data_IF_005895178522
#
_entry.id   IF_005895178522
#
_cell.length_a   1.000
_cell.length_b   1.000
_cell.length_c   1.000
_cell.angle_alpha   90.00
_cell.angle_beta   90.00
_cell.angle_gamma   90.00
#
_symmetry.space_group_name_H-M   'P 1'
#
loop_
_entity.id
_entity.type
_entity.pdbx_description
1 polymer ?
#
# COMPACT_ATOMS: atom_id res chain seq x y z
N UNK A 1 7.33 3.19 -4.06
CA UNK A 1 7.58 2.34 -5.24
C UNK A 1 8.30 2.35 -6.65
N UNK A 2 6.88 2.83 -7.28
CA UNK A 2 6.79 3.19 -8.44
C UNK A 2 8.39 3.75 -9.12
N UNK A 3 8.80 4.98 -8.26
CA UNK A 3 10.27 5.76 -8.69
C UNK A 3 11.67 4.51 -8.47
N UNK A 4 11.10 3.72 -7.58
CA UNK A 4 12.32 2.63 -7.58
C UNK A 4 12.75 2.51 -9.31
N UNK A 5 11.58 1.59 -9.62
CA UNK A 5 11.44 1.23 -11.13
C UNK A 5 11.75 2.00 -12.27
N UNK A 6 11.89 3.29 -12.02
CA UNK A 6 11.86 4.30 -13.10
C UNK A 6 10.76 4.88 -13.42
N UNK A 7 9.74 4.76 -13.03
CA UNK A 7 8.52 5.40 -13.32
C UNK A 7 8.37 6.64 -13.11
N UNK A 8 8.11 7.64 -13.46
CA UNK A 8 7.57 9.17 -13.71
C UNK A 8 6.87 9.47 -12.92
N UNK A 9 6.75 10.72 -12.08
CA UNK A 9 6.31 10.56 -11.06
C UNK A 9 4.95 11.70 -11.63
N UNK A 10 4.07 11.98 -11.21
CA UNK A 10 3.13 12.61 -11.67
C UNK A 10 2.38 13.56 -10.01
N UNK A 11 3.24 15.37 -10.17
CA UNK A 11 3.26 15.56 -8.59
C UNK A 11 2.05 15.98 -8.23
N UNK A 12 0.85 15.61 -8.60
CA UNK A 12 -0.47 15.72 -8.03
C UNK A 12 -1.16 14.44 -7.82
N UNK A 13 -1.10 14.83 -6.04
CA UNK A 13 -1.60 13.44 -5.42
C UNK A 13 -3.31 13.55 -5.52
N UNK A 14 -3.68 14.74 -5.57
CA UNK A 14 -5.18 14.78 -5.26
C UNK A 14 -5.98 14.47 -6.68
N UNK A 15 -6.07 14.22 -7.67
CA UNK A 15 -7.10 14.14 -8.95
C UNK A 15 -6.67 12.88 -10.02
N UNK A 16 -5.48 12.26 -9.63
CA UNK A 16 -5.39 10.72 -10.53
C UNK A 16 -5.93 9.33 -10.07
N UNK A 17 -7.03 9.12 -11.38
CA UNK A 17 -6.88 7.29 -10.70
C UNK A 17 -5.90 6.49 -10.98
N UNK A 18 -6.02 5.75 -10.00
CA UNK A 18 -4.58 5.27 -9.64
C UNK A 18 -4.50 3.90 -10.98
N UNK A 19 -3.38 4.07 -12.69
CA UNK A 19 -3.60 3.39 -13.44
C UNK A 19 -3.31 2.12 -12.92
N UNK A 20 -4.28 1.29 -13.22
CA UNK A 20 -4.07 -0.06 -12.82
C UNK A 20 -2.91 -1.05 -13.38
N UNK A 21 -2.43 -0.78 -14.80
CA UNK A 21 -1.51 -1.60 -14.76
C UNK A 21 -0.27 -0.29 -15.32
N UNK A 22 1.02 -0.31 -14.92
CA UNK A 22 2.42 0.37 -15.58
C UNK A 22 2.91 -0.52 -15.69
N UNK A 23 3.85 -0.25 -17.03
CA UNK A 23 4.83 -1.58 -17.55
C UNK A 23 5.82 -0.49 -17.99
N UNK A 24 6.91 -0.78 -17.54
CA UNK A 24 8.15 -0.16 -18.66
C UNK A 24 9.15 -1.31 -18.80
N UNK A 25 10.32 -1.38 -19.59
CA UNK A 25 11.48 -2.08 -19.47
C UNK A 25 12.33 -2.68 -18.08
N UNK A 26 12.25 -2.33 -17.00
CA UNK A 26 12.53 -2.65 -16.12
C UNK A 26 11.96 -3.58 -15.06
N UNK A 27 10.55 -3.03 -15.23
CA UNK A 27 9.57 -3.64 -14.36
C UNK A 27 7.75 -3.64 -14.78
N UNK A 28 6.84 -4.20 -14.08
CA UNK A 28 5.90 -4.01 -14.33
C UNK A 28 5.29 -4.02 -12.99
N UNK A 29 4.34 -2.97 -12.83
CA UNK A 29 3.15 -2.73 -11.33
C UNK A 29 1.94 -2.66 -11.80
N UNK A 30 1.13 -3.89 -11.13
CA UNK A 30 -0.12 -3.80 -11.41
C UNK A 30 -0.94 -3.96 -10.00
N UNK A 31 -2.06 -2.64 -10.19
CA UNK A 31 -2.65 -2.65 -8.48
C UNK A 31 -4.14 -2.92 -9.12
N UNK A 32 -4.53 -3.62 -8.04
CA UNK A 32 -5.96 -3.68 -8.17
C UNK A 32 -6.94 -4.91 -9.24
N UNK A 33 -5.73 -5.36 -9.99
CA UNK A 33 -6.19 -5.84 -11.29
C UNK A 33 -5.73 -7.59 -11.10
N UNK A 34 -6.68 -8.29 -11.82
CA UNK A 34 -6.72 -9.68 -12.02
C UNK A 34 -5.02 -10.48 -12.95
N UNK A 35 -4.88 -11.31 -12.55
CA UNK A 35 -3.94 -12.05 -13.28
C UNK A 35 -4.05 -13.40 -13.78
N UNK A 36 -3.94 -13.68 -15.12
CA UNK A 36 -4.16 -14.81 -16.07
C UNK A 36 -2.95 -15.51 -15.79
N UNK A 37 -3.40 -16.52 -15.26
CA UNK A 37 -3.03 -18.04 -15.02
C UNK A 37 -3.12 -18.90 -16.20
N UNK A 38 -2.17 -20.00 -16.31
CA UNK A 38 -2.77 -21.16 -17.41
C UNK A 38 -3.41 -22.26 -16.56
N UNK A 39 -3.44 -22.19 -15.00
CA UNK A 39 -4.50 -23.27 -13.80
C UNK A 39 -5.25 -22.19 -13.44
N UNK A 40 -6.32 -22.53 -13.37
CA UNK A 40 -7.40 -21.96 -12.24
C UNK A 40 -7.15 -21.62 -11.17
N UNK A 41 -6.68 -20.55 -10.46
CA UNK A 41 -6.57 -20.20 -9.28
C UNK A 41 -7.60 -19.27 -8.77
N UNK A 42 -7.79 -19.14 -7.53
CA UNK A 42 -8.85 -19.04 -6.92
C UNK A 42 -8.80 -17.29 -6.60
N UNK A 43 -7.65 -16.92 -6.12
CA UNK A 43 -7.07 -15.83 -5.70
C UNK A 43 -6.06 -15.16 -6.72
N UNK A 44 -6.62 -14.43 -7.67
CA UNK A 44 -5.88 -13.90 -8.50
C UNK A 44 -6.03 -12.52 -8.64
N UNK A 45 -6.23 -11.71 -8.09
CA UNK A 45 -6.31 -10.66 -7.80
C UNK A 45 -5.63 -9.77 -6.63
N UNK A 46 -4.35 -9.18 -6.42
CA UNK A 46 -3.63 -9.13 -5.60
C UNK A 46 -3.73 -7.64 -5.34
N UNK A 47 -3.69 -7.22 -4.36
CA UNK A 47 -4.12 -5.33 -4.24
C UNK A 47 -3.13 -5.10 -4.80
N UNK A 48 -1.31 -5.41 -4.86
CA UNK A 48 -0.43 -4.83 -6.05
C UNK A 48 0.00 -6.16 -5.57
N UNK A 49 0.85 -6.27 -7.37
CA UNK A 49 1.76 -7.21 -8.20
C UNK A 49 3.27 -6.16 -8.70
N UNK A 50 4.52 -6.92 -8.48
CA UNK A 50 5.23 -5.97 -8.82
C UNK A 50 5.96 -7.29 -9.80
N UNK A 51 6.48 -7.23 -10.99
CA UNK A 51 7.09 -8.14 -11.55
C UNK A 51 8.45 -7.16 -11.83
N UNK A 52 9.92 -7.37 -10.53
CA UNK A 52 10.84 -6.83 -11.61
C UNK A 52 11.54 -7.63 -12.34
N UNK A 53 12.16 -7.13 -14.03
CA UNK A 53 12.56 -8.20 -15.05
C UNK A 53 13.82 -7.67 -14.86
N UNK A 54 14.80 -7.29 -14.02
CA UNK A 54 15.78 -7.02 -13.96
C UNK A 54 16.16 -8.03 -12.60
N UNK A 55 15.91 -7.90 -11.57
CA UNK A 55 15.64 -9.14 -11.06
C UNK A 55 15.13 -10.38 -10.72
N UNK A 56 14.38 -10.52 -11.77
CA UNK A 56 13.83 -11.72 -11.77
C UNK A 56 12.89 -12.10 -10.77
N UNK A 57 12.32 -11.27 -10.03
CA UNK A 57 11.71 -11.07 -9.02
C UNK A 57 10.25 -11.08 -9.56
N UNK A 58 9.59 -11.60 -8.67
CA UNK A 58 7.72 -10.92 -8.60
C UNK A 58 7.49 -10.77 -6.71
N UNK A 59 6.88 -9.88 -7.13
CA UNK A 59 5.81 -9.60 -5.54
C UNK A 59 4.80 -9.44 -5.56
N UNK A 60 4.19 -10.38 -4.55
CA UNK A 60 2.93 -9.94 -4.38
C UNK A 60 2.88 -9.36 -3.26
N UNK A 61 1.90 -8.45 -2.80
CA UNK A 61 1.98 -7.28 -1.85
C UNK A 61 0.35 -7.24 -1.74
N UNK A 62 -0.33 -7.74 -0.33
CA UNK A 62 -1.45 -7.73 0.31
C UNK A 62 -1.56 -6.98 1.63
N UNK A 63 -2.45 -5.99 1.65
CA UNK A 63 -2.49 -4.76 2.20
C UNK A 63 -3.64 -5.56 3.37
N UNK A 64 -4.19 -5.26 4.52
CA UNK A 64 -5.03 -5.42 5.07
C UNK A 64 -5.11 -4.65 6.74
N UNK A 65 -6.08 -4.58 7.14
CA UNK A 65 -6.36 -3.69 8.35
C UNK A 65 -7.31 -4.67 9.40
N UNK A 66 -6.75 -4.63 10.62
CA UNK A 66 -7.70 -5.65 11.65
C UNK A 66 -7.48 -5.42 12.81
N UNK A 67 -8.05 -5.67 13.69
CA UNK A 67 -8.03 -6.20 15.27
C UNK A 67 -7.10 -6.40 15.58
N UNK A 68 -6.04 -5.80 16.94
CA UNK A 68 -4.69 -6.48 17.68
C UNK A 68 -5.06 -7.94 17.46
N UNK A 69 -5.97 -8.68 18.22
CA UNK A 69 -6.49 -10.00 18.66
C UNK A 69 -5.60 -11.07 17.11
N UNK A 70 -6.26 -10.28 15.81
CA UNK A 70 -6.10 -10.87 14.99
C UNK A 70 -5.25 -10.92 13.97
N UNK A 71 -4.40 -9.79 14.60
CA UNK A 71 -3.36 -8.98 13.73
C UNK A 71 -2.44 -10.15 12.99
N UNK A 72 -1.53 -10.97 13.91
CA UNK A 72 -1.10 -12.08 13.45
C UNK A 72 -1.74 -13.44 12.86
N UNK A 73 -3.01 -13.63 12.99
CA UNK A 73 -3.54 -14.54 11.97
C UNK A 73 -4.01 -14.24 10.53
N UNK A 74 -4.76 -13.25 10.42
CA UNK A 74 -4.74 -12.17 9.30
C UNK A 74 -3.57 -11.83 8.53
N UNK A 75 -2.27 -11.55 9.08
CA UNK A 75 -0.80 -11.59 8.30
C UNK A 75 -0.51 -13.00 8.09
N UNK A 76 -0.85 -13.83 8.71
CA UNK A 76 -0.36 -15.23 8.12
C UNK A 76 -1.53 -15.77 7.11
N UNK A 77 -2.67 -15.83 7.12
CA UNK A 77 -3.74 -15.53 6.12
C UNK A 77 -3.44 -15.30 5.17
N UNK A 78 -3.22 -14.04 4.98
CA UNK A 78 -2.84 -13.46 3.77
C UNK A 78 -1.66 -13.47 3.41
N UNK A 79 -0.30 -13.74 3.70
CA UNK A 79 0.62 -15.04 3.14
C UNK A 79 -0.01 -16.13 2.75
N UNK A 80 -0.53 -16.97 3.06
CA UNK A 80 -1.17 -18.03 2.43
C UNK A 80 -2.10 -18.28 1.30
N UNK A 81 -2.59 -16.60 1.70
CA UNK A 81 -3.78 -16.58 0.27
C UNK A 81 -3.36 -17.02 -1.13
N UNK A 82 -2.03 -16.44 -1.22
CA UNK A 82 -1.60 -16.34 -2.82
C UNK A 82 -0.68 -17.10 -3.11
N UNK A 83 0.02 -18.21 -2.06
CA UNK A 83 0.58 -19.27 -2.35
C UNK A 83 0.54 -20.21 -3.92
N UNK A 84 -0.54 -20.30 -4.21
CA UNK A 84 -0.79 -20.82 -5.53
C UNK A 84 -0.29 -19.79 -6.89
N UNK A 85 -1.43 -18.87 -6.70
CA UNK A 85 -0.78 -17.22 -7.51
C UNK A 85 0.92 -17.59 -7.64
N UNK A 86 1.68 -17.33 -6.57
CA UNK A 86 2.92 -16.82 -6.55
C UNK A 86 3.98 -18.08 -7.39
N UNK A 87 3.63 -19.53 -7.21
CA UNK A 87 3.99 -20.88 -7.84
C UNK A 87 3.61 -20.89 -8.93
N UNK A 88 2.32 -20.69 -10.01
CA UNK A 88 2.35 -20.03 -11.07
C UNK A 88 2.89 -19.15 -12.32
N UNK A 89 2.94 -18.12 -10.86
CA UNK A 89 3.73 -16.58 -11.74
C UNK A 89 4.90 -17.42 -11.69
N UNK A 90 5.51 -17.85 -10.95
CA UNK A 90 6.90 -18.29 -10.81
C UNK A 90 7.26 -19.37 -11.59
N UNK A 91 6.54 -19.86 -12.25
CA UNK A 91 6.34 -21.11 -13.65
C UNK A 91 6.39 -20.55 -15.13
N UNK A 92 5.63 -19.44 -15.25
CA UNK A 92 5.16 -19.10 -16.28
C UNK A 92 6.51 -18.21 -16.46
N UNK A 93 6.87 -16.85 -15.64
CA UNK A 93 8.22 -16.42 -16.04
C UNK A 93 9.32 -16.55 -15.75
N UNK A 94 9.27 -17.96 -15.14
CA UNK A 94 10.70 -18.51 -14.55
C UNK A 94 11.58 -17.41 -13.40
N UNK A 95 10.60 -16.73 -12.86
CA UNK A 95 10.94 -15.91 -11.78
C UNK A 95 10.77 -16.30 -10.39
N UNK A 96 11.33 -15.71 -9.49
CA UNK A 96 11.66 -16.17 -8.42
C UNK A 96 10.30 -15.48 -7.55
N UNK A 97 9.40 -15.74 -7.00
CA UNK A 97 8.27 -15.35 -6.67
C UNK A 97 8.12 -14.89 -4.44
N UNK A 98 7.28 -13.59 -4.08
CA UNK A 98 7.80 -13.56 -2.95
C UNK A 98 6.31 -12.81 -2.43
N UNK A 99 5.64 -12.90 -1.51
CA UNK A 99 4.40 -12.81 -0.83
C UNK A 99 5.14 -11.82 0.08
N UNK A 100 4.32 -10.40 0.30
CA UNK A 100 4.44 -9.70 1.43
C UNK A 100 3.33 -9.27 2.03
N UNK A 101 2.85 -10.14 3.30
CA UNK A 101 1.43 -8.92 3.91
C UNK A 101 1.82 -7.79 4.25
N UNK A 102 1.15 -6.17 3.91
CA UNK A 102 1.20 -5.12 4.62
C UNK A 102 0.02 -4.93 5.94
N UNK A 103 -0.43 -5.78 6.97
CA UNK A 103 -1.30 -5.85 7.74
C UNK A 103 -0.97 -5.02 9.26
N UNK A 104 -2.13 -4.09 8.90
CA UNK A 104 -1.56 -3.17 10.66
C UNK A 104 -3.10 -3.14 11.39
N UNK A 105 -3.23 -2.64 12.43
CA UNK A 105 -4.39 -2.38 13.07
C UNK A 105 -4.64 -0.98 12.88
N UNK A 106 -6.39 -0.61 13.22
CA UNK A 106 -7.08 0.51 13.48
C UNK A 106 -6.24 1.81 14.24
N UNK A 107 -5.24 1.54 15.25
CA UNK A 107 -4.70 2.42 16.32
C UNK A 107 -3.34 2.01 16.00
N UNK A 108 -2.78 1.75 14.56
CA UNK A 108 -1.63 1.82 14.06
C UNK A 108 -0.44 0.73 14.31
N UNK A 109 -0.71 -0.42 15.27
CA UNK A 109 -0.09 -1.62 15.63
C UNK A 109 0.35 -2.67 14.41
N UNK A 110 1.73 -2.62 14.61
CA UNK A 110 1.89 -3.67 13.31
C UNK A 110 2.12 -4.69 13.98
N UNK A 111 3.09 -6.06 13.72
CA UNK A 111 3.53 -7.07 13.30
C UNK A 111 5.13 -7.03 14.00
N UNK A 112 5.96 -7.76 14.48
CA UNK A 112 7.41 -7.69 14.31
C UNK A 112 8.18 -7.70 13.48
N UNK A 113 7.16 -8.58 12.30
CA UNK A 113 7.70 -8.68 11.08
C UNK A 113 7.63 -7.82 10.07
N UNK A 114 6.80 -6.50 10.47
CA UNK A 114 6.61 -4.99 9.48
C UNK A 114 7.94 -4.57 8.97
N UNK A 115 8.69 -4.21 9.77
CA UNK A 115 9.94 -3.88 9.32
C UNK A 115 10.57 -4.59 8.64
N UNK A 116 10.28 -5.91 8.60
CA UNK A 116 11.63 -6.65 7.67
C UNK A 116 10.59 -6.77 6.02
N UNK A 117 9.07 -6.36 6.00
CA UNK A 117 8.72 -6.18 4.81
C UNK A 117 9.03 -5.14 4.41
N UNK A 118 8.85 -3.51 5.08
CA UNK A 118 8.96 -2.66 4.56
C UNK A 118 10.22 -2.19 3.89
N UNK A 119 11.55 -2.79 4.95
CA UNK A 119 13.10 -2.77 4.59
C UNK A 119 13.06 -3.54 2.77
N UNK A 120 12.28 -5.11 2.76
CA UNK A 120 12.07 -5.55 1.47
C UNK A 120 12.00 -4.52 0.39
N UNK A 121 10.60 -3.85 0.63
CA UNK A 121 9.90 -3.09 -0.10
C UNK A 121 10.95 -1.62 -0.91
N UNK A 122 11.62 -1.52 0.25
CA UNK A 122 12.20 -0.21 0.49
C UNK A 122 11.30 0.90 0.32
N UNK A 123 10.50 0.65 1.76
CA UNK A 123 9.79 1.74 1.61
C UNK A 123 10.31 2.40 3.14
N UNK A 124 10.27 3.94 2.83
CA UNK A 124 11.04 4.64 3.82
C UNK A 124 10.16 5.13 4.99
N UNK A 125 10.69 5.12 6.22
CA UNK A 125 9.55 5.31 7.33
C UNK A 125 9.05 6.56 7.43
N UNK A 126 9.18 7.81 6.46
CA UNK A 126 8.18 8.84 6.25
C UNK A 126 7.22 8.48 5.49
N UNK A 127 7.16 7.69 4.30
CA UNK A 127 6.75 6.90 3.29
C UNK A 127 5.38 6.61 4.44
N UNK A 128 5.89 5.43 5.18
CA UNK A 128 4.88 4.47 6.11
C UNK A 128 4.23 5.48 6.91
N UNK A 129 4.93 6.51 7.58
CA UNK A 129 4.00 7.16 8.80
C UNK A 129 3.08 7.88 7.83
N UNK A 130 3.45 8.20 6.71
CA UNK A 130 2.36 9.02 5.48
C UNK A 130 1.31 8.27 5.02
N UNK A 131 1.63 6.91 4.45
CA UNK A 131 0.42 5.72 4.29
C UNK A 131 -0.49 5.95 6.12
N UNK A 132 0.42 5.30 6.94
CA UNK A 132 -0.54 5.27 8.06
C UNK A 132 -1.50 6.92 8.53
N UNK A 133 -1.50 7.82 8.06
CA UNK A 133 -1.54 8.75 8.30
C UNK A 133 -3.08 8.83 7.21
N UNK A 134 -2.84 8.68 6.35
CA UNK A 134 -3.87 8.38 5.41
C UNK A 134 -4.97 7.52 5.43
N UNK A 135 -4.34 6.28 6.06
CA UNK A 135 -5.48 5.58 6.33
C UNK A 135 -6.10 5.84 7.50
N UNK A 136 -5.87 6.64 8.61
CA UNK A 136 -6.06 7.06 9.78
C UNK A 136 -7.24 8.16 9.42
N UNK A 137 -6.95 8.91 8.32
CA UNK A 137 -7.68 9.62 7.65
C UNK A 137 -8.71 9.30 7.02
N UNK A 138 -8.60 8.62 6.27
CA UNK A 138 -9.72 7.99 5.83
C UNK A 138 -11.19 7.02 6.64
N UNK A 139 -10.64 6.37 7.80
CA UNK A 139 -11.22 5.76 8.44
C UNK A 139 -11.87 6.52 9.28
N UNK A 140 -11.09 7.19 9.78
CA UNK A 140 -12.14 8.65 10.65
C UNK A 140 -13.32 9.07 9.42
N UNK A 141 -12.99 9.55 8.55
CA UNK A 141 -13.57 10.29 7.52
C UNK A 141 -15.16 9.08 7.30
N UNK A 142 -14.63 8.08 7.48
CA UNK A 142 -15.60 7.11 7.07
C UNK A 142 -16.64 6.89 8.22
N UNK A 143 -16.08 6.41 9.53
CA UNK A 143 -16.55 6.86 10.69
C UNK A 143 -17.70 7.60 10.99
N UNK A 144 -17.04 8.71 11.02
CA UNK A 144 -17.82 10.29 10.58
C UNK A 144 -19.16 10.41 10.02
N UNK A 145 -19.01 10.13 8.81
CA UNK A 145 -19.81 9.97 7.95
C UNK A 145 -21.24 9.06 7.91
N UNK A 146 -20.87 7.90 8.65
CA UNK A 146 -21.62 7.32 9.54
C UNK A 146 -22.30 7.68 10.43
N UNK A 147 -21.51 8.42 11.08
CA UNK A 147 -22.13 8.88 12.39
C UNK A 147 -23.22 10.10 11.95
N UNK A 148 -22.54 11.00 10.96
CA UNK A 148 -23.74 12.10 10.41
C UNK A 148 -24.89 11.27 10.14
N UNK A 149 -25.48 9.87 9.67
CA UNK A 149 -26.26 9.17 9.53
C UNK A 149 -27.24 8.94 10.49
N UNK A 150 -26.46 8.40 11.79
CA UNK A 150 -27.65 8.50 12.57
C UNK A 150 -27.21 9.60 13.99
N UNK A 151 -27.51 10.59 13.92
CA UNK A 151 -27.80 11.18 15.47
C UNK A 151 -26.75 12.19 15.87
N UNK A 152 -27.09 13.53 16.68
CA UNK A 152 -26.38 15.14 16.25
C UNK A 152 -24.89 14.53 17.13
N UNK A 153 -23.62 14.86 16.74
CA UNK A 153 -22.86 15.10 17.31
C UNK A 153 -22.63 16.46 17.25
N UNK A 154 -22.00 17.50 18.19
CA UNK A 154 -21.58 18.51 17.85
C UNK A 154 -20.23 19.03 17.07
N UNK A 155 -20.54 19.96 16.02
CA UNK A 155 -19.65 20.43 14.91
C UNK A 155 -18.74 20.67 15.56
N UNK A 156 -18.72 21.08 16.08
CA UNK A 156 -17.31 21.75 17.01
C UNK A 156 -15.73 20.99 17.08
N UNK A 157 -16.53 20.03 17.63
CA UNK A 157 -15.38 18.71 17.72
C UNK A 157 -14.73 18.17 16.59
N UNK A 158 -15.70 18.19 15.62
CA UNK A 158 -15.48 16.78 14.42
C UNK A 158 -14.66 18.24 13.44
N UNK A 159 -14.88 19.58 13.60
CA UNK A 159 -14.03 20.49 12.62
C UNK A 159 -12.23 20.27 13.22
N UNK A 160 -12.43 20.57 14.89
CA UNK A 160 -10.86 20.76 15.77
C UNK A 160 -10.33 19.26 15.29
N UNK A 161 -11.16 17.96 15.47
CA UNK A 161 -10.13 17.12 14.93
C UNK A 161 -9.65 16.62 13.80
N UNK A 162 -11.01 16.99 12.42
CA UNK A 162 -10.55 17.43 11.39
C UNK A 162 -9.13 18.17 10.58
N UNK A 163 -9.18 19.11 11.40
CA UNK A 163 -8.13 20.51 11.31
C UNK A 163 -6.67 19.43 12.18
N UNK A 164 -6.81 18.38 13.07
CA UNK A 164 -5.78 18.20 13.45
C UNK A 164 -5.32 17.02 12.79
N UNK A 165 -6.09 16.22 12.35
CA UNK A 165 -5.85 15.10 11.15
C UNK A 165 -5.38 15.79 9.99
N UNK A 166 -5.89 17.08 9.40
CA UNK A 166 -5.21 17.67 8.34
C UNK A 166 -4.01 17.97 8.74
N UNK A 167 -3.69 18.71 9.63
CA UNK A 167 -2.07 19.08 10.17
C UNK A 167 -1.12 17.96 10.05
N UNK A 168 -1.45 17.12 10.89
CA UNK A 168 -0.85 15.53 10.67
C UNK A 168 -0.53 15.09 9.47
N UNK A 169 -1.62 15.09 8.51
CA UNK A 169 -1.24 14.33 6.79
C UNK A 169 -0.18 15.43 6.63
N UNK A 170 -0.20 17.31 6.29
CA UNK A 170 0.40 18.09 5.43
C UNK A 170 1.86 17.86 6.06
N UNK A 171 1.90 17.73 7.68
CA UNK A 171 3.64 17.44 8.40
C UNK A 171 3.76 15.86 7.53
N UNK A 172 2.74 15.01 7.84
CA UNK A 172 3.58 13.78 6.99
C UNK A 172 3.89 14.00 5.48
N UNK A 173 3.20 14.98 4.66
CA UNK A 173 3.69 15.06 3.60
C UNK A 173 5.03 16.15 2.70
N UNK A 174 5.30 17.22 4.10
CA UNK A 174 6.46 18.36 4.07
C UNK A 174 7.71 17.44 4.84
N UNK A 175 7.82 16.14 5.21
CA UNK A 175 8.58 15.48 5.38
C UNK A 175 9.48 14.61 4.21
N UNK A 176 8.80 14.46 2.78
CA UNK A 176 9.28 14.36 1.89
C UNK A 176 9.97 14.76 1.20
N UNK A 177 11.47 14.58 0.91
CA UNK A 177 12.35 15.30 0.65
C UNK A 177 11.88 15.95 -1.02
N UNK A 178 11.89 17.01 -0.94
CA UNK A 178 11.97 17.71 -2.50
C UNK A 178 12.80 17.68 -2.92
N UNK A 179 13.24 16.86 -3.97
CA UNK A 179 14.32 16.76 -4.63
C UNK A 179 15.06 18.21 -5.49
N UNK A 180 15.66 18.80 -4.36
CA UNK A 180 16.61 19.86 -4.95
C UNK A 180 17.06 19.39 -6.79
N UNK A 181 16.27 20.05 -7.99
CA UNK A 181 17.05 19.88 -9.33
C UNK A 181 18.68 20.50 -8.96
N UNK A 182 19.18 19.72 -9.01
CA UNK A 182 20.59 19.74 -9.62
C UNK A 182 20.27 19.74 -10.98
N UNK A 183 20.07 21.11 -11.77
CA UNK A 183 20.60 21.54 -13.28
C UNK A 183 21.47 21.85 -13.01
N UNK A 184 22.55 21.58 -13.74
CA UNK A 184 24.06 22.05 -14.43
C UNK A 184 24.25 23.16 -14.05
N UNK A 185 25.41 23.39 -13.30
CA UNK A 185 26.70 24.16 -13.86
C UNK A 185 28.30 24.18 -12.59
#
# INVERSE_FOLDING_TARGET
MAKKYGFTRNTKVRTHTVQEIMTNYNAEIRVDTRVATDVKVTHNKPDILIVDKKRKEIIIIEVGMTNLDLLSVVENEKLRKYDLLANELGLIHKYRTKITPCVMTWDGVVTNFHKKYLKELDVQPHLEAYIQSLVLKKTLESISLDRRRGYDMDDAKEKELDEAVTSLVDLSQRALPTAVSLQDN
#
